data_IF_949589983073
#
_entry.id   IF_949589983073
#
_cell.length_a   1.000
_cell.length_b   1.000
_cell.length_c   1.000
_cell.angle_alpha   90.00
_cell.angle_beta   90.00
_cell.angle_gamma   90.00
#
_symmetry.space_group_name_H-M   'P 1'
#
loop_
_entity.id
_entity.type
_entity.pdbx_description
1 polymer ?
#
# COMPACT_ATOMS: atom_id res chain seq x y z
N UNK A 1 -37.51 -10.54 0.88
CA UNK A 1 -37.11 -9.53 0.44
C UNK A 1 -35.45 -10.14 -0.14
N UNK A 2 -35.04 -11.01 -0.70
CA UNK A 2 -33.82 -11.58 -1.18
C UNK A 2 -33.75 -10.75 -2.60
N UNK A 3 -32.91 -9.76 -2.55
CA UNK A 3 -32.43 -9.10 -3.75
C UNK A 3 -31.00 -9.30 -4.08
N UNK A 4 -30.56 -9.56 -5.20
CA UNK A 4 -29.89 -9.25 -6.20
C UNK A 4 -28.57 -8.85 -5.89
N UNK A 5 -27.84 -9.87 -5.14
CA UNK A 5 -26.16 -9.30 -5.74
C UNK A 5 -25.67 -10.70 -6.23
N UNK A 6 -25.92 -10.83 -7.79
CA UNK A 6 -25.28 -11.04 -8.82
C UNK A 6 -23.94 -11.15 -8.51
N UNK A 7 -23.15 -12.14 -8.70
CA UNK A 7 -21.69 -11.90 -8.65
C UNK A 7 -21.34 -11.08 -10.07
N UNK A 8 -20.22 -10.41 -9.51
CA UNK A 8 -20.09 -9.21 -10.53
C UNK A 8 -19.68 -10.12 -11.84
N UNK A 9 -20.13 -10.77 -12.53
CA UNK A 9 -19.68 -10.73 -13.95
C UNK A 9 -19.27 -9.62 -14.98
N UNK A 10 -18.37 -9.16 -14.71
CA UNK A 10 -17.67 -7.77 -15.62
C UNK A 10 -17.64 -8.56 -17.53
N UNK A 11 -17.51 -10.12 -17.51
CA UNK A 11 -17.19 -10.54 -18.89
C UNK A 11 -17.17 -11.68 -18.75
N UNK A 12 -17.40 -12.23 -18.25
CA UNK A 12 -18.17 -14.03 -18.38
C UNK A 12 -16.84 -14.67 -17.64
N UNK A 13 -15.50 -14.04 -17.11
CA UNK A 13 -15.21 -14.75 -16.24
C UNK A 13 -15.43 -14.57 -14.84
N UNK A 14 -15.37 -15.72 -13.57
CA UNK A 14 -15.74 -15.93 -12.49
C UNK A 14 -14.49 -15.36 -11.89
N UNK A 15 -14.84 -14.30 -11.30
CA UNK A 15 -14.32 -13.77 -9.92
C UNK A 15 -14.24 -14.25 -8.67
N UNK A 16 -13.20 -15.08 -8.52
CA UNK A 16 -13.67 -16.13 -7.25
C UNK A 16 -12.49 -15.14 -5.87
N UNK A 17 -11.48 -13.83 -5.95
CA UNK A 17 -10.83 -13.50 -5.62
C UNK A 17 -10.85 -12.16 -5.64
N UNK A 18 -10.48 -11.60 -4.50
CA UNK A 18 -10.52 -9.96 -4.17
C UNK A 18 -9.33 -9.76 -3.55
N UNK A 19 -8.10 -9.39 -3.82
CA UNK A 19 -6.89 -8.41 -2.97
C UNK A 19 -7.08 -7.37 -2.78
N UNK A 20 -7.38 -7.04 -0.94
CA UNK A 20 -7.23 -5.29 -0.57
C UNK A 20 -5.64 -5.11 -0.63
N UNK A 21 -5.17 -4.12 -1.09
CA UNK A 21 -4.02 -3.88 -1.40
C UNK A 21 -3.54 -2.58 -1.01
N UNK A 22 -2.88 -2.30 0.24
CA UNK A 22 -2.06 -0.96 0.61
C UNK A 22 -1.25 -0.76 -0.30
N UNK A 23 -1.12 0.45 -1.18
CA UNK A 23 0.04 0.72 -1.92
C UNK A 23 0.95 1.51 -1.61
N UNK A 24 2.17 1.26 -1.91
CA UNK A 24 3.73 1.96 -1.20
C UNK A 24 3.58 2.44 -0.25
N UNK A 25 3.55 1.01 0.05
CA UNK A 25 3.58 0.70 1.71
C UNK A 25 5.37 0.83 2.13
N UNK A 26 6.49 1.49 1.41
CA UNK A 26 7.68 1.40 1.32
C UNK A 26 7.92 3.24 1.84
N UNK A 27 6.71 3.90 1.80
CA UNK A 27 6.33 5.30 2.35
C UNK A 27 6.17 4.94 3.65
N UNK A 28 5.80 4.13 4.12
CA UNK A 28 6.06 4.33 5.99
C UNK A 28 7.14 3.36 6.42
N UNK A 29 6.68 3.62 8.02
CA UNK A 29 8.07 3.22 8.61
C UNK A 29 7.54 1.55 8.81
N UNK A 30 8.99 0.64 8.87
CA UNK A 30 8.84 -0.75 9.04
C UNK A 30 7.75 -1.50 10.43
N UNK A 31 7.91 -1.05 10.98
CA UNK A 31 7.37 -1.36 12.14
C UNK A 31 5.84 -0.96 12.48
N UNK A 32 5.19 -0.20 11.17
CA UNK A 32 4.25 0.47 10.74
C UNK A 32 3.53 -0.31 9.62
N UNK A 33 3.93 -0.67 8.92
CA UNK A 33 3.50 -2.24 8.19
C UNK A 33 2.43 -3.20 8.78
N UNK A 34 2.78 -3.49 9.39
CA UNK A 34 1.25 -4.10 10.47
C UNK A 34 0.32 -3.56 10.43
N UNK A 35 0.62 -1.62 10.85
CA UNK A 35 -0.12 -0.69 11.38
C UNK A 35 -1.31 -0.55 10.32
N UNK A 36 -0.70 -0.08 8.87
CA UNK A 36 -1.16 -0.18 7.45
C UNK A 36 -1.90 -1.20 7.08
N UNK A 37 -1.70 -2.39 7.40
CA UNK A 37 -2.40 -3.51 7.28
C UNK A 37 -3.63 -3.62 7.68
N UNK A 38 -4.01 -3.19 9.09
CA UNK A 38 -4.83 -3.23 10.09
C UNK A 38 -5.77 -2.22 9.93
N UNK A 39 -5.38 -1.21 9.37
CA UNK A 39 -6.32 -0.06 9.13
C UNK A 39 -6.68 -0.31 7.56
N UNK A 40 -6.39 -0.84 6.75
CA UNK A 40 -6.52 -1.36 5.25
C UNK A 40 -8.22 -2.03 5.44
N UNK A 41 -7.61 -3.18 6.51
CA UNK A 41 -8.70 -4.40 7.03
C UNK A 41 -9.63 -3.58 7.56
N UNK A 42 -9.40 -2.43 8.81
CA UNK A 42 -10.45 -1.89 9.25
C UNK A 42 -11.93 -1.23 8.35
N UNK A 43 -11.23 -0.53 7.25
CA UNK A 43 -11.71 -0.11 6.46
C UNK A 43 -12.49 -0.68 4.91
N UNK A 44 -11.84 -1.78 4.70
CA UNK A 44 -12.95 -2.33 3.68
C UNK A 44 -13.51 -3.98 4.32
N UNK A 45 -13.23 -4.21 5.61
CA UNK A 45 -13.68 -5.46 6.19
C UNK A 45 -15.11 -5.37 5.99
N UNK A 46 -15.68 -4.55 5.95
CA UNK A 46 -17.89 -4.84 5.92
C UNK A 46 -18.09 -4.67 4.39
N UNK A 47 -16.79 -4.54 3.54
CA UNK A 47 -17.10 -4.32 2.13
C UNK A 47 -17.04 -5.93 1.49
N UNK A 48 -15.42 -6.14 2.09
CA UNK A 48 -15.08 -7.86 1.92
C UNK A 48 -16.10 -8.52 2.46
N UNK A 49 -16.65 -8.62 3.59
CA UNK A 49 -17.72 -9.52 4.15
C UNK A 49 -19.24 -9.41 3.16
N UNK A 50 -19.17 -8.42 2.43
CA UNK A 50 -20.28 -8.20 1.74
C UNK A 50 -20.41 -9.14 0.58
N UNK A 51 -19.04 -9.71 -0.01
CA UNK A 51 -18.72 -10.67 -1.00
C UNK A 51 -19.20 -11.55 -1.36
N UNK A 52 -19.47 -12.23 0.00
CA UNK A 52 -20.10 -13.85 -0.18
C UNK A 52 -19.52 -14.49 -0.26
N UNK A 53 -19.18 -15.66 -1.55
CA UNK A 53 -18.57 -16.51 -1.81
C UNK A 53 -17.08 -16.07 -2.34
N UNK A 54 -17.24 -14.89 -2.28
CA UNK A 54 -15.51 -14.04 -3.10
C UNK A 54 -14.66 -14.38 -2.19
N UNK A 55 -13.62 -15.18 -2.18
CA UNK A 55 -12.20 -15.07 -0.94
C UNK A 55 -11.89 -13.30 -0.93
N UNK A 56 -11.51 -12.74 0.56
CA UNK A 56 -10.89 -11.72 -0.29
C UNK A 56 -9.88 -12.11 1.14
N UNK A 57 -8.59 -10.87 0.22
CA UNK A 57 -7.60 -10.90 1.95
C UNK A 57 -7.33 -9.83 1.43
N UNK A 58 -6.01 -9.26 2.62
CA UNK A 58 -5.49 -7.91 2.78
C UNK A 58 -3.76 -8.34 2.46
N UNK A 59 -3.54 -6.80 1.99
CA UNK A 59 -1.73 -7.00 1.99
C UNK A 59 -1.68 -5.64 1.78
N UNK A 60 -0.13 -5.20 2.19
CA UNK A 60 0.65 -4.09 2.37
C UNK A 60 1.53 -4.30 1.13
N UNK A 61 1.92 -3.62 -0.05
CA UNK A 61 2.97 -3.70 -1.18
C UNK A 61 3.71 -2.62 -1.77
N UNK A 62 4.59 -2.65 -1.81
CA UNK A 62 5.32 -1.60 -2.62
C UNK A 62 5.43 -2.20 -4.46
N UNK A 63 4.87 -1.61 -5.49
CA UNK A 63 5.45 -2.07 -6.31
C UNK A 63 6.80 -1.33 -6.89
N UNK A 64 7.10 -0.54 -6.67
CA UNK A 64 8.35 -0.20 -7.06
C UNK A 64 9.30 0.44 -5.80
N UNK A 65 9.96 0.01 -4.64
CA UNK A 65 10.40 0.74 -3.68
C UNK A 65 11.73 1.72 -4.22
N UNK A 66 11.07 2.63 -3.58
CA UNK A 66 11.46 3.98 -3.28
C UNK A 66 12.36 4.83 -2.09
N UNK A 67 11.92 4.15 -1.41
CA UNK A 67 12.54 4.58 0.17
C UNK A 67 13.41 3.46 0.70
N UNK A 68 14.34 3.80 1.57
CA UNK A 68 14.75 3.08 2.59
C UNK A 68 14.52 3.34 4.18
N UNK A 69 14.54 2.52 4.93
CA UNK A 69 14.27 2.40 6.38
C UNK A 69 15.75 2.98 7.37
N UNK A 70 15.81 4.06 8.01
CA UNK A 70 16.51 4.52 8.59
C UNK A 70 16.60 3.65 9.90
N UNK A 71 17.55 2.26 10.09
CA UNK A 71 17.18 1.65 11.68
C UNK A 71 17.00 2.44 13.00
N UNK A 72 16.17 2.85 13.62
CA UNK A 72 16.22 3.30 14.90
C UNK A 72 15.64 4.69 14.38
N UNK A 73 15.10 5.06 13.78
CA UNK A 73 14.90 6.65 13.30
C UNK A 73 13.22 6.51 13.08
N UNK A 74 12.76 7.61 13.18
CA UNK A 74 11.13 7.99 12.55
C UNK A 74 11.55 8.60 11.14
N UNK A 75 12.62 8.32 10.02
CA UNK A 75 12.15 8.91 9.19
C UNK A 75 13.41 7.55 7.92
N UNK A 76 12.74 8.27 6.75
CA UNK A 76 13.17 7.43 5.25
C UNK A 76 14.15 8.32 4.81
N UNK A 77 15.13 7.83 3.82
CA UNK A 77 15.36 7.83 2.78
C UNK A 77 15.14 7.71 1.38
N UNK A 78 15.09 8.36 0.46
CA UNK A 78 14.69 8.46 -1.05
C UNK A 78 14.74 10.14 -1.51
N UNK A 79 13.89 10.44 -2.63
CA UNK A 79 14.23 11.47 -3.85
C UNK A 79 12.56 11.71 -3.25
N UNK A 80 12.84 13.17 -2.40
CA UNK A 80 11.47 13.79 -2.31
C UNK A 80 11.27 14.40 -3.73
N UNK A 81 10.17 14.64 -4.07
CA UNK A 81 9.57 15.39 -5.19
C UNK A 81 9.41 16.84 -4.68
N UNK A 82 10.23 17.92 -5.05
CA UNK A 82 10.02 19.29 -5.02
C UNK A 82 10.53 20.04 -5.97
N UNK A 83 10.75 21.40 -5.58
CA UNK A 83 11.59 22.31 -6.50
C UNK A 83 12.70 22.66 -5.96
N UNK A 84 13.09 22.35 -4.22
CA UNK A 84 14.34 21.76 -3.64
C UNK A 84 14.94 20.98 -3.89
N UNK A 85 14.68 19.82 -4.59
CA UNK A 85 15.40 18.50 -5.30
C UNK A 85 15.36 18.25 -6.68
N UNK A 86 15.65 19.51 -7.74
CA UNK A 86 15.80 18.77 -9.05
C UNK A 86 16.24 18.35 -9.72
N UNK A 87 17.44 17.58 -8.64
CA UNK A 87 18.58 16.71 -9.64
C UNK A 87 17.78 15.11 -8.72
N UNK A 88 16.62 14.89 -8.07
CA UNK A 88 16.27 13.80 -7.77
C UNK A 88 17.13 13.08 -6.92
N UNK A 89 18.34 13.59 -5.69
CA UNK A 89 19.03 13.30 -5.22
C UNK A 89 18.34 12.57 -3.90
N UNK A 90 19.07 11.87 -2.91
CA UNK A 90 18.39 10.70 -1.76
C UNK A 90 18.75 11.78 -0.33
N UNK A 91 17.52 12.29 0.21
CA UNK A 91 17.59 12.74 1.13
C UNK A 91 16.63 12.26 2.52
N UNK A 92 16.90 12.43 3.54
CA UNK A 92 16.22 11.91 4.81
C UNK A 92 14.90 12.72 5.14
N UNK A 93 13.94 12.34 5.13
CA UNK A 93 12.85 13.21 5.64
C UNK A 93 12.02 11.97 6.90
N UNK A 94 11.20 13.14 7.45
CA UNK A 94 10.63 12.29 8.31
C UNK A 94 9.40 12.16 7.75
N UNK A 95 8.64 10.77 8.62
CA UNK A 95 7.72 10.35 8.06
C UNK A 95 6.37 10.16 9.36
N UNK A 96 5.22 10.50 9.95
CA UNK A 96 4.54 10.24 10.64
C UNK A 96 4.05 8.75 10.80
N UNK A 97 4.43 8.35 12.18
CA UNK A 97 3.81 7.46 12.77
C UNK A 97 2.37 6.90 12.61
N UNK A 98 2.01 6.10 11.80
CA UNK A 98 0.17 5.49 11.60
C UNK A 98 -0.03 4.92 12.91
N UNK A 99 -1.80 5.39 12.53
CA UNK A 99 -2.14 5.26 14.22
C UNK A 99 -2.60 3.68 14.57
N UNK A 100 -3.27 3.08 15.17
CA UNK A 100 -3.35 1.31 15.17
C UNK A 100 -5.21 1.37 14.90
N UNK A 101 -5.79 2.43 14.86
CA UNK A 101 -7.06 2.32 14.42
C UNK A 101 -7.81 3.93 13.83
N UNK A 102 -8.36 3.73 12.63
CA UNK A 102 -9.09 4.83 11.99
C UNK A 102 -9.98 5.79 13.62
N UNK A 103 -9.02 7.31 12.97
CA UNK A 103 -9.32 8.48 14.20
C UNK A 103 -10.29 8.80 14.02
N UNK A 104 -11.30 9.26 15.32
CA UNK A 104 -12.76 9.64 15.26
C UNK A 104 -12.56 11.38 15.01
N UNK A 105 -11.31 12.04 15.71
CA UNK A 105 -11.10 13.59 15.04
C UNK A 105 -10.02 13.02 14.43
N UNK A 106 -10.21 13.45 12.75
CA UNK A 106 -9.37 13.65 12.01
C UNK A 106 -8.63 14.46 11.30
N UNK A 107 -7.40 15.13 11.60
CA UNK A 107 -5.98 15.89 11.52
C UNK A 107 -6.11 16.06 10.16
N UNK A 108 -6.04 16.68 9.25
CA UNK A 108 -5.60 16.49 7.85
C UNK A 108 -4.04 16.92 8.23
N UNK A 109 -3.32 17.75 8.83
CA UNK A 109 -2.05 17.96 9.51
C UNK A 109 -0.93 16.81 10.07
N UNK A 110 -1.66 15.95 10.70
CA UNK A 110 -1.15 15.09 11.61
C UNK A 110 -0.42 13.75 10.64
N UNK A 111 -0.99 13.65 9.59
CA UNK A 111 -0.50 12.63 8.47
C UNK A 111 -0.35 13.29 6.97
N UNK A 112 1.09 14.00 7.18
CA UNK A 112 1.57 14.28 6.11
C UNK A 112 2.82 13.52 5.76
N UNK A 113 2.48 13.01 3.99
CA UNK A 113 3.34 12.04 3.62
C UNK A 113 4.45 12.60 2.45
N UNK A 114 5.56 12.93 2.47
CA UNK A 114 6.51 13.29 1.69
C UNK A 114 6.35 12.44 0.22
N UNK A 115 6.09 12.98 -1.29
CA UNK A 115 6.14 12.56 -2.51
C UNK A 115 7.64 12.32 -2.77
N UNK A 116 7.51 10.56 -3.21
CA UNK A 116 9.01 10.56 -3.45
C UNK A 116 8.99 10.10 -4.77
N UNK A 117 10.57 10.08 -5.37
CA UNK A 117 10.26 9.99 -6.93
C UNK A 117 10.60 8.06 -7.06
N UNK A 118 10.00 7.32 -7.98
CA UNK A 118 10.20 6.26 -8.04
C UNK A 118 11.92 5.26 -8.35
N UNK A 119 12.56 4.52 -7.43
CA UNK A 119 13.76 4.37 -7.74
C UNK A 119 13.67 3.17 -8.68
N UNK A 120 13.47 3.38 -10.15
CA UNK A 120 13.83 2.54 -11.49
C UNK A 120 15.02 2.43 -11.89
N UNK A 121 15.72 1.22 -12.03
CA UNK A 121 16.90 0.98 -12.58
C UNK A 121 17.14 1.69 -14.19
N UNK A 122 18.26 2.20 -14.16
CA UNK A 122 18.73 2.68 -15.44
C UNK A 122 18.80 1.95 -16.67
N UNK A 123 18.67 -0.12 -16.05
CA UNK A 123 18.42 -0.42 -17.38
C UNK A 123 17.01 -1.43 -17.01
N UNK A 124 16.34 -1.41 -18.16
CA UNK A 124 14.79 -1.17 -17.84
C UNK A 124 14.76 -2.59 -18.47
N UNK A 125 15.76 -3.77 -18.85
CA UNK A 125 15.65 -5.21 -18.84
C UNK A 125 15.85 -5.54 -17.11
N UNK A 126 15.68 -4.81 -16.27
CA UNK A 126 15.39 -5.37 -15.19
C UNK A 126 14.72 -5.22 -14.06
N UNK A 127 13.93 -5.82 -13.73
CA UNK A 127 12.57 -5.11 -12.91
C UNK A 127 13.32 -4.48 -11.76
N UNK A 128 12.14 -3.42 -11.56
CA UNK A 128 12.75 -2.95 -10.28
C UNK A 128 12.24 -3.39 -8.60
N UNK A 129 13.25 -3.37 -7.56
CA UNK A 129 12.65 -3.85 -6.44
C UNK A 129 11.38 -3.44 -5.73
N UNK A 130 10.84 -4.76 -5.24
CA UNK A 130 9.45 -4.47 -4.94
C UNK A 130 8.61 -5.32 -3.32
N UNK A 131 8.02 -4.91 -2.79
CA UNK A 131 7.80 -5.47 -1.59
C UNK A 131 6.18 -6.37 -2.31
N UNK A 132 5.90 -7.55 -1.32
CA UNK A 132 5.02 -8.70 -1.12
C UNK A 132 4.01 -8.80 -2.26
N UNK A 133 4.62 -7.98 -3.56
CA UNK A 133 3.91 -8.40 -5.16
C UNK A 133 3.79 -9.68 -4.99
N UNK A 134 4.78 -10.82 -4.75
CA UNK A 134 4.94 -12.21 -5.09
C UNK A 134 3.91 -12.81 -4.35
N UNK A 135 3.73 -12.21 -3.05
CA UNK A 135 2.31 -12.89 -2.07
C UNK A 135 1.40 -12.44 -2.92
N UNK A 136 1.17 -11.57 -3.14
CA UNK A 136 -0.43 -11.03 -4.10
C UNK A 136 -0.27 -12.21 -4.90
N UNK A 137 0.10 -11.84 -5.70
CA UNK A 137 0.54 -12.77 -7.13
C UNK A 137 -0.09 -14.62 -6.59
N UNK A 138 0.44 -14.84 -5.48
CA UNK A 138 0.36 -16.39 -4.70
C UNK A 138 -1.16 -16.12 -4.65
N UNK A 139 -1.76 -15.14 -3.71
CA UNK A 139 -2.85 -15.15 -3.43
C UNK A 139 -3.71 -15.26 -4.68
N UNK A 140 -3.61 -14.52 -5.78
CA UNK A 140 -4.49 -14.48 -7.05
C UNK A 140 -4.39 -15.38 -7.93
N UNK A 141 -3.69 -16.17 -7.72
CA UNK A 141 -3.42 -17.67 -9.12
C UNK A 141 -3.71 -18.89 -8.38
N UNK A 142 -2.91 -19.07 -7.64
CA UNK A 142 -3.79 -20.29 -6.65
C UNK A 142 -4.81 -20.46 -6.16
#
# INVERSE_FOLDING_TARGET
LKSLWRAMTLDGTRTDRIAFVASQSDLVLGPDRDRLHSLLRQMTKRFADSLGNIRADWFTASAVVSTDTVSGEDSLVGAPMGRENPERGDWKFAVPTLPDAWPEDWNPDAYRFTRVWPRVPKNTLIAPDHNNLDRIFDFLTK
#
